data_IF_832118385639
#
_entry.id   IF_832118385639
#
_cell.length_a   1.000
_cell.length_b   1.000
_cell.length_c   1.000
_cell.angle_alpha   90.00
_cell.angle_beta   90.00
_cell.angle_gamma   90.00
#
_symmetry.space_group_name_H-M   'P 1'
#
loop_
_entity.id
_entity.type
_entity.pdbx_description
1 polymer ?
#
# COMPACT_ATOMS: atom_id res chain seq x y z
N UNK A 1 -17.20 -14.15 -11.86
CA UNK A 1 -16.51 -13.37 -11.05
C UNK A 1 -15.07 -12.80 -11.26
N UNK A 2 -15.40 -11.79 -11.41
CA UNK A 2 -14.27 -11.09 -11.88
C UNK A 2 -13.15 -10.86 -11.00
N UNK A 3 -11.77 -10.57 -11.82
CA UNK A 3 -10.58 -11.18 -10.77
C UNK A 3 -10.50 -10.47 -9.44
N UNK A 4 -10.86 -9.38 -9.50
CA UNK A 4 -10.39 -8.31 -8.22
C UNK A 4 -11.56 -8.36 -7.38
N UNK A 5 -12.65 -9.40 -7.77
CA UNK A 5 -13.78 -10.14 -6.77
C UNK A 5 -12.78 -11.24 -5.88
N UNK A 6 -12.40 -12.31 -6.86
CA UNK A 6 -11.62 -13.06 -6.30
C UNK A 6 -10.56 -13.14 -5.32
N UNK A 7 -10.05 -11.90 -5.93
CA UNK A 7 -9.12 -11.83 -4.77
C UNK A 7 -9.15 -11.40 -3.71
N UNK A 8 -9.98 -10.86 -3.62
CA UNK A 8 -10.75 -9.46 -2.71
C UNK A 8 -11.07 -10.36 -1.61
N UNK A 9 -11.81 -11.49 -2.19
CA UNK A 9 -13.20 -12.28 -1.23
C UNK A 9 -11.90 -13.32 -0.64
N UNK A 10 -11.01 -13.86 -1.06
CA UNK A 10 -9.81 -14.64 -0.46
C UNK A 10 -8.92 -13.44 0.65
N UNK A 11 -8.55 -12.85 -0.25
CA UNK A 11 -7.61 -11.57 1.08
C UNK A 11 -8.59 -11.33 2.18
N UNK A 12 -9.96 -11.31 2.23
CA UNK A 12 -11.19 -11.14 3.18
C UNK A 12 -10.94 -12.65 4.06
N UNK A 13 -10.59 -13.46 3.98
CA UNK A 13 -11.07 -15.13 4.37
C UNK A 13 -9.75 -14.70 5.54
N UNK A 14 -8.98 -14.21 5.41
CA UNK A 14 -7.83 -13.97 6.43
C UNK A 14 -8.09 -12.84 7.34
N UNK A 15 -9.28 -12.53 7.28
CA UNK A 15 -9.21 -10.48 8.07
C UNK A 15 -11.15 -10.93 8.45
N UNK A 16 -10.91 -11.49 9.39
CA UNK A 16 -12.44 -11.94 10.09
C UNK A 16 -12.37 -10.95 11.30
N UNK A 17 -11.52 -11.06 12.03
CA UNK A 17 -11.69 -10.75 13.68
C UNK A 17 -11.28 -9.15 13.53
N UNK A 18 -12.25 -8.69 14.66
CA UNK A 18 -12.06 -6.97 14.15
C UNK A 18 -10.66 -6.44 14.85
N UNK A 19 -10.15 -6.70 15.42
CA UNK A 19 -9.41 -6.59 15.88
C UNK A 19 -8.14 -6.42 14.83
N UNK A 20 -7.75 -7.84 14.20
CA UNK A 20 -7.18 -7.75 13.28
C UNK A 20 -7.62 -6.85 11.47
N UNK A 21 -8.44 -7.13 11.77
CA UNK A 21 -9.20 -5.98 10.57
C UNK A 21 -8.48 -4.34 10.85
N UNK A 22 -8.64 -4.11 12.20
CA UNK A 22 -8.55 -2.61 12.42
C UNK A 22 -6.98 -2.41 12.25
N UNK A 23 -6.12 -3.14 12.63
CA UNK A 23 -4.46 -3.10 12.83
C UNK A 23 -4.10 -3.06 11.65
N UNK A 24 -5.18 -3.83 10.71
CA UNK A 24 -4.80 -3.94 9.04
C UNK A 24 -5.19 -2.53 8.32
N UNK A 25 -6.47 -2.34 8.70
CA UNK A 25 -7.08 -0.67 8.52
C UNK A 25 -5.88 0.92 8.71
N UNK A 26 -5.47 0.20 9.90
CA UNK A 26 -3.67 1.37 9.74
C UNK A 26 -2.75 0.66 8.92
N UNK A 27 -2.32 0.02 9.40
CA UNK A 27 -1.01 -0.42 8.94
C UNK A 27 -1.09 -0.52 7.23
N UNK A 28 -1.98 -1.08 6.78
CA UNK A 28 -1.30 -1.06 5.10
C UNK A 28 -1.41 0.02 4.40
N UNK A 29 -2.17 0.87 4.73
CA UNK A 29 -1.83 2.51 3.54
C UNK A 29 -0.79 2.77 4.51
N UNK A 30 -0.57 2.60 6.27
CA UNK A 30 1.19 3.04 6.27
C UNK A 30 2.20 2.88 5.46
N UNK A 31 2.21 0.93 5.38
CA UNK A 31 3.13 0.18 5.00
C UNK A 31 3.00 0.85 3.61
N UNK A 32 1.91 0.86 2.81
CA UNK A 32 2.06 1.53 1.03
C UNK A 32 2.86 2.95 1.41
N UNK A 33 2.33 3.95 2.20
CA UNK A 33 3.41 5.07 2.26
C UNK A 33 5.09 4.98 2.76
N UNK A 34 4.82 4.38 3.05
CA UNK A 34 6.89 4.31 3.65
C UNK A 34 7.34 3.34 2.66
N UNK A 35 6.92 1.79 1.95
CA UNK A 35 7.05 1.80 0.77
C UNK A 35 7.80 2.76 -0.06
N UNK A 36 6.98 3.61 -0.49
CA UNK A 36 7.06 4.32 -2.01
C UNK A 36 7.82 5.25 -0.88
N UNK A 37 8.30 6.10 0.55
CA UNK A 37 9.23 6.46 0.82
C UNK A 37 10.24 5.96 0.59
N UNK A 38 10.80 4.51 1.37
CA UNK A 38 11.66 3.79 1.02
C UNK A 38 12.72 3.69 -0.42
N UNK A 39 11.34 3.71 -1.41
CA UNK A 39 12.04 4.00 -2.85
C UNK A 39 12.47 5.27 -2.89
N UNK A 40 12.13 6.13 -2.44
CA UNK A 40 12.38 7.65 -2.89
C UNK A 40 13.47 8.04 -2.33
N UNK A 41 13.80 7.37 -0.85
CA UNK A 41 15.14 7.91 -0.73
C UNK A 41 16.51 6.66 -1.04
N UNK A 42 16.25 5.44 -2.16
CA UNK A 42 17.11 4.70 -2.47
C UNK A 42 18.17 6.09 -3.24
N UNK A 43 19.28 6.05 -3.65
CA UNK A 43 20.27 6.78 -4.51
C UNK A 43 19.75 6.21 -5.92
N UNK A 44 19.68 7.26 -6.87
CA UNK A 44 19.62 7.42 -8.16
C UNK A 44 20.79 7.43 -9.10
N UNK A 45 21.34 7.24 -9.93
CA UNK A 45 21.65 7.57 -10.42
C UNK A 45 21.88 8.82 -11.58
N UNK A 46 22.89 9.52 -12.17
CA UNK A 46 22.88 10.78 -12.05
C UNK A 46 22.60 11.15 -13.54
N UNK A 47 22.09 9.95 -14.06
CA UNK A 47 21.61 9.67 -15.81
C UNK A 47 19.51 10.22 -15.10
N UNK A 48 19.47 9.54 -14.09
CA UNK A 48 18.09 9.76 -13.36
C UNK A 48 17.50 11.24 -12.49
N UNK A 49 18.59 11.43 -11.84
CA UNK A 49 18.17 12.55 -11.05
C UNK A 49 18.50 13.89 -12.01
N UNK A 50 19.00 13.66 -13.15
CA UNK A 50 18.65 14.91 -13.82
C UNK A 50 17.03 15.75 -13.70
N UNK A 51 16.41 14.36 -14.05
CA UNK A 51 15.40 14.61 -14.47
C UNK A 51 14.47 14.66 -13.06
N UNK A 52 14.96 14.91 -12.12
CA UNK A 52 14.31 14.52 -10.77
C UNK A 52 13.28 13.52 -10.01
N UNK A 53 13.56 12.63 -10.97
CA UNK A 53 12.89 11.05 -10.88
C UNK A 53 13.59 10.11 -9.50
N UNK A 54 12.69 9.51 -8.88
CA UNK A 54 13.46 8.62 -8.03
C UNK A 54 13.13 7.22 -8.76
N UNK A 55 13.87 5.98 -7.73
CA UNK A 55 12.40 4.82 -7.90
C UNK A 55 11.70 4.53 -7.57
N UNK A 56 10.91 5.24 -6.62
CA UNK A 56 9.67 5.50 -6.58
C UNK A 56 8.48 5.73 -7.56
N UNK A 57 8.63 6.91 -8.45
CA UNK A 57 8.36 7.16 -9.50
C UNK A 57 8.11 5.52 -10.17
N UNK A 58 9.42 5.37 -10.59
CA UNK A 58 9.58 4.00 -11.80
C UNK A 58 8.66 3.24 -11.32
N UNK A 59 8.38 2.70 -10.22
CA UNK A 59 7.53 1.46 -9.63
C UNK A 59 6.35 1.74 -9.55
N UNK A 60 5.93 3.44 -9.34
CA UNK A 60 4.29 3.40 -9.44
C UNK A 60 3.85 3.16 -10.71
N UNK A 61 4.65 3.69 -11.62
CA UNK A 61 3.71 3.23 -13.03
C UNK A 61 3.27 2.00 -12.82
N UNK A 62 4.21 0.71 -13.36
CA UNK A 62 3.73 -0.62 -13.37
C UNK A 62 2.61 -0.97 -12.30
N UNK A 63 3.05 -0.59 -11.13
CA UNK A 63 1.83 -0.51 -9.31
C UNK A 63 0.61 -0.06 -10.11
N UNK A 64 0.17 1.20 -10.25
CA UNK A 64 -0.84 1.48 -10.97
C UNK A 64 -1.71 1.11 -12.20
N UNK A 65 -0.66 0.71 -13.01
CA UNK A 65 -1.26 0.20 -14.27
C UNK A 65 -1.87 -0.98 -14.08
N UNK A 66 -1.36 -2.18 -12.78
CA UNK A 66 -1.99 -3.48 -12.53
C UNK A 66 -3.20 -3.16 -12.03
N UNK A 67 -3.32 -1.93 -10.85
CA UNK A 67 -4.34 -1.28 -10.43
C UNK A 67 -5.79 -1.10 -11.29
N UNK A 68 -5.13 -0.38 -12.57
CA UNK A 68 -6.25 -0.32 -13.29
C UNK A 68 -6.45 -1.30 -14.46
N UNK A 69 -5.92 -2.16 -14.32
CA UNK A 69 -6.37 -3.46 -15.20
C UNK A 69 -7.47 -4.54 -14.29
N UNK A 70 -7.28 -4.31 -12.95
CA UNK A 70 -7.79 -4.70 -11.94
C UNK A 70 -9.30 -4.38 -12.14
N UNK A 71 -9.39 -2.96 -11.67
CA UNK A 71 -10.61 -2.24 -11.71
C UNK A 71 -10.27 -0.83 -12.11
N UNK A 72 -10.78 0.24 -12.66
CA UNK A 72 -10.66 1.64 -12.72
C UNK A 72 -10.85 2.51 -11.76
N UNK A 73 -12.01 2.24 -11.22
CA UNK A 73 -12.25 3.01 -9.59
C UNK A 73 -11.34 2.45 -8.84
N UNK A 74 -10.90 1.53 -8.87
CA UNK A 74 -9.41 1.04 -7.46
C UNK A 74 -8.25 1.70 -7.93
N UNK A 75 -7.84 1.82 -9.41
CA UNK A 75 -6.87 2.20 -10.28
C UNK A 75 -6.91 3.73 -10.00
N UNK A 76 -7.87 4.33 -10.10
CA UNK A 76 -8.13 5.97 -9.51
C UNK A 76 -8.14 6.12 -7.87
N UNK A 77 -8.63 5.23 -7.23
CA UNK A 77 -8.53 5.43 -5.80
C UNK A 77 -6.80 5.43 -5.60
N UNK A 78 -5.83 4.10 -5.69
CA UNK A 78 -5.18 3.91 -5.30
C UNK A 78 -3.66 5.22 -6.47
N UNK A 79 -3.95 5.75 -7.22
CA UNK A 79 -3.25 6.57 -7.67
C UNK A 79 -3.53 8.09 -6.52
N UNK A 80 -4.67 8.14 -6.23
CA UNK A 80 -4.94 9.40 -4.89
C UNK A 80 -3.90 8.79 -3.63
N UNK A 81 -4.19 7.68 -3.09
CA UNK A 81 -3.04 7.32 -2.41
C UNK A 81 -1.74 7.52 -2.94
N UNK A 82 -1.43 7.54 -3.98
CA UNK A 82 -0.01 7.50 -4.39
C UNK A 82 0.38 8.57 -4.56
N UNK A 83 -0.11 9.46 -4.67
CA UNK A 83 -0.55 11.37 -4.46
C UNK A 83 -0.46 11.29 -3.49
N UNK A 84 -0.87 11.50 -2.81
CA UNK A 84 -0.93 11.61 -1.16
C UNK A 84 0.08 11.01 -0.60
N UNK A 85 0.96 9.81 -0.50
CA UNK A 85 2.29 9.32 -0.57
C UNK A 85 3.47 10.15 -0.95
N UNK A 86 3.19 10.90 -1.98
CA UNK A 86 4.58 11.89 -2.84
C UNK A 86 3.95 12.87 -1.98
N UNK A 87 2.84 13.23 -1.87
CA UNK A 87 2.80 14.47 -0.93
C UNK A 87 3.39 14.77 0.37
N UNK A 88 2.97 13.31 0.99
CA UNK A 88 3.51 13.57 2.78
C UNK A 88 5.34 13.11 2.88
N UNK A 89 5.74 12.69 1.48
CA UNK A 89 7.31 12.29 1.54
C UNK A 89 7.82 13.54 1.65
N UNK A 90 7.32 15.11 0.43
CA UNK A 90 7.66 16.28 0.75
C UNK A 90 7.62 17.01 1.45
N UNK A 91 6.37 16.40 2.32
CA UNK A 91 6.27 17.32 3.84
C UNK A 91 6.83 16.84 4.20
N UNK A 92 7.73 15.39 4.59
CA UNK A 92 8.62 15.12 5.68
C UNK A 92 9.81 16.05 4.98
N UNK A 93 10.34 15.98 4.17
CA UNK A 93 11.61 16.68 3.08
C UNK A 93 11.68 18.38 3.54
N UNK A 94 10.81 18.66 3.39
CA UNK A 94 10.38 19.95 4.18
C UNK A 94 10.26 20.68 5.24
N UNK A 95 9.90 19.60 6.21
CA UNK A 95 10.00 19.56 8.05
C UNK A 95 12.04 19.14 8.60
N UNK A 96 12.42 18.91 7.04
CA UNK A 96 13.86 18.27 7.65
C UNK A 96 13.73 17.09 7.93
N UNK A 97 12.73 15.90 8.20
CA UNK A 97 12.80 14.90 8.53
C UNK A 97 13.23 13.55 7.63
N UNK A 98 14.60 13.18 7.79
CA UNK A 98 15.37 12.31 6.68
C UNK A 98 14.16 11.03 6.66
N UNK A 99 13.73 11.15 5.19
CA UNK A 99 12.79 10.16 4.93
C UNK A 99 13.03 8.63 4.64
N UNK A 100 14.36 8.27 4.44
CA UNK A 100 14.88 7.02 4.86
C UNK A 100 14.87 6.22 6.24
N UNK A 101 15.03 6.92 7.22
CA UNK A 101 15.13 6.49 8.64
C UNK A 101 13.95 6.28 9.31
N UNK A 102 12.82 7.74 8.62
CA UNK A 102 11.52 7.82 9.14
C UNK A 102 11.04 6.51 8.69
N UNK A 103 10.59 6.15 7.24
CA UNK A 103 10.12 5.13 6.55
C UNK A 103 10.20 4.07 6.73
N UNK A 104 11.65 3.85 7.46
CA UNK A 104 12.27 2.62 7.87
C UNK A 104 11.73 2.24 8.73
N UNK A 105 11.44 3.04 9.95
CA UNK A 105 11.14 2.85 11.22
C UNK A 105 10.02 2.55 11.52
N UNK A 106 9.18 3.08 10.97
CA UNK A 106 7.86 3.01 10.66
C UNK A 106 7.28 1.76 9.57
N UNK A 107 8.07 1.24 9.10
CA UNK A 107 7.79 0.30 7.91
C UNK A 107 7.97 -1.01 9.08
N UNK A 108 9.12 -0.89 9.69
CA UNK A 108 9.59 -1.90 10.45
C UNK A 108 7.91 -2.35 11.74
N UNK A 109 7.58 -1.13 12.34
CA UNK A 109 6.47 -0.92 13.20
C UNK A 109 5.23 -1.65 13.18
N UNK A 110 4.79 -0.64 11.72
CA UNK A 110 4.06 -1.35 10.72
C UNK A 110 3.64 -2.91 10.49
N UNK A 111 4.44 -3.42 10.22
CA UNK A 111 4.74 -5.11 9.80
C UNK A 111 4.75 -5.87 11.04
N UNK A 112 4.98 -5.76 11.96
CA UNK A 112 5.04 -5.85 13.68
C UNK A 112 3.66 -6.00 13.80
N UNK A 113 3.17 -4.97 13.88
CA UNK A 113 1.85 -4.93 13.58
C UNK A 113 0.74 -5.75 13.01
N UNK A 114 0.99 -5.80 11.65
CA UNK A 114 0.06 -6.94 10.39
C UNK A 114 0.11 -8.37 11.10
N UNK A 115 1.75 -8.65 11.58
CA UNK A 115 2.01 -10.00 12.04
C UNK A 115 1.50 -10.09 13.50
N UNK A 116 1.11 -9.11 14.52
CA UNK A 116 0.49 -9.28 15.45
C UNK A 116 -1.18 -9.50 15.20
N UNK A 117 -1.68 -8.75 14.55
CA UNK A 117 -2.80 -8.93 13.52
C UNK A 117 -3.13 -10.86 13.02
N UNK A 118 -2.54 -10.97 12.50
CA UNK A 118 -2.67 -12.24 11.70
C UNK A 118 -2.57 -12.99 13.06
N UNK A 119 -1.41 -13.21 14.24
CA UNK A 119 -1.82 -13.61 15.24
C UNK A 119 -2.61 -13.93 16.14
N UNK A 120 -3.46 -12.87 16.19
CA UNK A 120 -4.66 -12.96 16.85
C UNK A 120 -5.76 -13.30 15.94
N UNK A 121 -5.89 -13.43 14.66
CA UNK A 121 -6.43 -13.78 13.64
C UNK A 121 -6.01 -15.62 13.40
N UNK A 122 -5.43 -15.79 13.73
CA UNK A 122 -4.67 -17.36 14.18
C UNK A 122 -4.65 -17.93 12.38
N UNK A 123 -4.60 -17.03 11.21
CA UNK A 123 -4.65 -17.55 10.02
C UNK A 123 -3.15 -16.84 9.23
N UNK A 124 -2.49 -17.44 8.76
CA UNK A 124 -1.40 -16.83 8.06
C UNK A 124 -1.63 -15.81 7.15
N UNK A 125 -0.60 -14.92 7.21
CA UNK A 125 -0.54 -13.75 6.11
C UNK A 125 -0.87 -14.15 4.60
N UNK A 126 -1.90 -13.75 3.86
CA UNK A 126 -1.82 -14.04 2.62
C UNK A 126 -0.72 -13.96 1.34
N UNK A 127 -0.23 -13.37 1.71
CA UNK A 127 0.86 -13.13 0.49
C UNK A 127 1.95 -14.20 1.20
N UNK A 128 2.49 -14.59 2.08
CA UNK A 128 3.17 -15.81 1.64
C UNK A 128 2.35 -16.79 1.09
N UNK A 129 1.07 -16.64 0.84
CA UNK A 129 1.03 -18.28 -0.61
C UNK A 129 0.81 -17.21 -1.91
N UNK A 130 0.80 -16.17 -1.80
CA UNK A 130 0.68 -15.37 -3.16
C UNK A 130 1.25 -13.64 -3.04
N UNK A 131 2.91 -13.50 -3.28
CA UNK A 131 3.02 -11.94 -3.02
C UNK A 131 2.04 -11.01 -3.97
N UNK A 132 0.99 -11.25 -4.78
CA UNK A 132 -0.07 -10.21 -5.11
C UNK A 132 -0.91 -9.81 -4.06
N UNK A 133 -0.99 -10.43 -2.93
CA UNK A 133 -1.78 -10.18 -1.80
C UNK A 133 -1.35 -8.15 -1.05
N UNK A 134 0.39 -8.70 -1.43
CA UNK A 134 0.72 -7.44 -0.91
C UNK A 134 0.13 -5.77 -1.48
N UNK A 135 -0.14 -6.21 -2.82
CA UNK A 135 -1.23 -5.46 -4.04
C UNK A 135 -2.71 -5.11 -3.47
N UNK A 136 -2.95 -6.33 -2.90
CA UNK A 136 -4.62 -6.66 -2.77
C UNK A 136 -4.85 -6.13 -1.16
N UNK A 137 -4.06 -6.11 -0.16
CA UNK A 137 -4.15 -5.10 0.82
C UNK A 137 -4.48 -3.90 0.39
N UNK A 138 -3.77 -3.02 0.05
CA UNK A 138 -4.22 -1.61 -0.13
C UNK A 138 -5.67 -1.30 -1.03
N UNK A 139 -5.92 -2.06 -2.19
CA UNK A 139 -7.08 -2.08 -2.92
C UNK A 139 -8.28 -2.43 -1.73
N UNK A 140 -8.24 -3.21 -0.77
CA UNK A 140 -9.02 -4.15 -0.14
C UNK A 140 -9.42 -2.80 1.15
N UNK A 141 -8.11 -1.98 1.25
CA UNK A 141 -8.44 -0.78 2.19
C UNK A 141 -9.84 -0.11 1.15
N UNK A 142 -9.60 0.41 0.18
CA UNK A 142 -10.20 1.50 -0.37
C UNK A 142 -11.59 0.77 -0.76
N UNK A 143 -11.94 -0.56 -1.13
CA UNK A 143 -13.45 -1.09 -1.24
C UNK A 143 -13.98 -0.90 -0.08
N UNK A 144 -13.65 -0.57 1.02
CA UNK A 144 -14.68 0.05 1.93
C UNK A 144 -15.20 0.95 1.97
N UNK A 145 -13.90 2.61 1.54
CA UNK A 145 -14.87 3.61 0.87
C UNK A 145 -15.74 3.47 -0.51
N UNK A 146 -15.34 3.11 -1.42
CA UNK A 146 -16.38 2.45 -2.47
C UNK A 146 -17.41 2.17 -2.56
N UNK A 147 -17.64 1.15 -1.63
CA UNK A 147 -19.03 0.43 -1.55
C UNK A 147 -19.83 1.57 -0.39
N UNK A 148 -18.88 2.14 0.12
CA UNK A 148 -19.91 3.23 0.86
C UNK A 148 -19.92 4.55 0.17
N UNK A 149 -19.47 4.65 -0.67
CA UNK A 149 -19.72 6.06 -1.82
C UNK A 149 -20.83 5.35 -3.21
N UNK A 150 -21.45 3.82 -3.30
CA UNK A 150 -21.53 3.19 -4.16
C UNK A 150 -21.55 3.37 -5.46
N UNK A 151 -20.15 3.58 -5.45
CA UNK A 151 -19.24 3.28 -6.39
C UNK A 151 -19.00 1.34 -7.19
N UNK A 152 -19.26 1.40 -8.15
CA UNK A 152 -19.22 -0.20 -8.50
C UNK A 152 -17.82 -0.40 -9.29
N UNK A 153 -16.85 -1.74 -8.54
CA UNK A 153 -15.46 -1.36 -8.99
C UNK A 153 -14.96 -3.20 -9.50
#
# INVERSE_FOLDING_TARGET
MRQIERLLTRYGESHQNKTNVLIHTIAVPSIYFVTVGLLWALPVPEWLAQFDVTWAHLFAIPVLYYYFLLSGPIGAAMTLLTIASFGGILLLEKFGIPVGPFCLALFVVMWVLQFVGHKIEGKKPSFLEDLRYLLVGPAWWWVHWLKRMNISY
#
